data_IF_588827330514
#
_entry.id   IF_588827330514
#
_cell.length_a   1.000
_cell.length_b   1.000
_cell.length_c   1.000
_cell.angle_alpha   90.00
_cell.angle_beta   90.00
_cell.angle_gamma   90.00
#
_symmetry.space_group_name_H-M   'P 1'
#
loop_
_entity.id
_entity.type
_entity.pdbx_description
1 polymer ?
#
# COMPACT_ATOMS: atom_id res chain seq x y z
N UNK A 1 16.81 -22.41 -26.30
CA UNK A 1 15.93 -21.07 -26.52
C UNK A 1 16.98 -20.49 -25.81
N UNK A 2 16.84 -18.92 -26.61
CA UNK A 2 18.17 -17.90 -26.70
C UNK A 2 18.18 -17.04 -24.98
N UNK A 3 19.36 -17.40 -24.48
CA UNK A 3 19.17 -15.97 -23.33
C UNK A 3 20.84 -15.20 -24.05
N UNK A 4 20.20 -14.33 -24.46
CA UNK A 4 20.94 -13.47 -25.14
C UNK A 4 21.91 -12.53 -23.84
N UNK A 5 23.37 -12.82 -23.77
CA UNK A 5 24.11 -12.46 -23.48
C UNK A 5 24.41 -10.98 -23.19
N UNK A 6 23.63 -10.02 -22.31
CA UNK A 6 24.30 -8.46 -22.83
C UNK A 6 25.39 -8.91 -22.21
N UNK A 7 26.35 -7.77 -22.87
CA UNK A 7 27.76 -7.59 -22.73
C UNK A 7 27.90 -6.99 -21.35
N UNK A 8 27.23 -6.72 -20.55
CA UNK A 8 27.31 -6.26 -19.31
C UNK A 8 26.82 -7.07 -17.79
N UNK A 9 28.79 -7.25 -17.46
CA UNK A 9 28.44 -8.31 -16.35
C UNK A 9 27.47 -7.36 -15.12
N UNK A 10 26.14 -7.70 -14.88
CA UNK A 10 25.76 -7.20 -13.38
C UNK A 10 26.59 -6.72 -12.49
N UNK A 11 26.86 -5.47 -11.95
CA UNK A 11 27.76 -5.16 -11.08
C UNK A 11 27.10 -5.59 -9.84
N UNK A 12 27.82 -6.72 -9.20
CA UNK A 12 27.31 -7.61 -8.07
C UNK A 12 27.52 -6.33 -6.50
N UNK A 13 26.31 -6.01 -6.08
CA UNK A 13 25.78 -5.21 -4.93
C UNK A 13 26.73 -6.08 -3.95
N UNK A 14 28.04 -5.81 -2.92
CA UNK A 14 28.82 -6.51 -1.81
C UNK A 14 27.70 -6.56 -0.76
N UNK A 15 26.74 -5.70 -0.41
CA UNK A 15 25.45 -5.99 0.41
C UNK A 15 24.78 -7.01 0.20
N UNK A 16 24.20 -7.53 -1.22
CA UNK A 16 23.64 -8.30 -1.48
C UNK A 16 23.21 -9.51 -1.42
N UNK A 17 23.01 -10.13 -0.26
CA UNK A 17 22.08 -10.91 0.27
C UNK A 17 21.29 -11.42 0.29
N UNK A 18 21.08 -12.62 -0.87
CA UNK A 18 19.77 -12.91 -1.30
C UNK A 18 18.55 -13.21 -0.70
N UNK A 19 17.52 -12.19 -1.88
CA UNK A 19 15.85 -12.72 -1.23
C UNK A 19 16.09 -12.22 -2.81
N UNK A 20 14.84 -13.57 -3.70
CA UNK A 20 14.71 -12.65 -4.70
C UNK A 20 13.42 -11.56 -4.40
N UNK A 21 13.53 -10.90 -5.73
CA UNK A 21 12.62 -10.39 -5.79
C UNK A 21 10.56 -10.75 -5.53
N UNK A 22 10.38 -10.53 -4.75
CA UNK A 22 8.75 -10.98 -4.53
C UNK A 22 8.24 -9.57 -4.20
N UNK A 23 7.28 -9.23 -4.58
CA UNK A 23 6.14 -8.18 -4.03
C UNK A 23 6.06 -8.06 -2.64
N UNK A 24 6.46 -6.69 -1.71
CA UNK A 24 6.22 -6.75 -0.27
C UNK A 24 5.95 -8.06 0.46
N UNK A 25 6.23 -8.92 1.31
CA UNK A 25 5.67 -10.42 2.01
C UNK A 25 5.40 -9.60 3.00
N UNK A 26 4.49 -8.45 3.22
CA UNK A 26 3.79 -8.57 4.51
C UNK A 26 3.57 -9.64 4.85
N UNK A 27 3.89 -10.32 6.07
CA UNK A 27 3.83 -11.17 7.23
C UNK A 27 2.03 -11.69 7.32
N UNK A 28 2.03 -12.43 6.28
CA UNK A 28 0.33 -12.87 6.71
C UNK A 28 0.25 -13.77 7.92
N UNK A 29 0.01 -12.71 9.19
CA UNK A 29 -1.21 -13.24 10.16
C UNK A 29 -2.12 -13.43 9.26
N UNK A 30 -3.10 -14.35 9.46
CA UNK A 30 -4.57 -14.17 8.67
C UNK A 30 -5.36 -13.45 9.14
N UNK A 31 -4.93 -11.60 8.15
CA UNK A 31 -6.23 -10.38 8.64
C UNK A 31 -7.18 -11.28 7.56
N UNK A 32 -8.60 -11.08 8.12
CA UNK A 32 -9.77 -10.92 7.87
C UNK A 32 -9.81 -10.77 6.24
N UNK A 33 -10.11 -11.75 5.42
CA UNK A 33 -10.75 -11.14 4.03
C UNK A 33 -11.27 -9.77 3.70
N UNK A 34 -10.37 -8.66 4.08
CA UNK A 34 -10.53 -7.67 3.84
C UNK A 34 -10.85 -6.82 2.32
N UNK A 35 -12.10 -6.70 1.87
CA UNK A 35 -12.14 -6.58 0.36
C UNK A 35 -11.52 -5.49 -0.03
N UNK A 36 -11.02 -5.15 -1.13
CA UNK A 36 -10.27 -4.30 -1.54
C UNK A 36 -11.34 -3.35 -2.55
N UNK A 37 -11.27 -2.39 -2.10
CA UNK A 37 -11.75 -1.18 -3.39
C UNK A 37 -11.09 -0.02 -3.63
N UNK A 38 -11.62 0.33 -4.80
CA UNK A 38 -11.42 1.43 -5.53
C UNK A 38 -11.89 2.12 -5.82
N UNK A 39 -11.60 3.50 -5.38
CA UNK A 39 -12.28 4.69 -5.37
C UNK A 39 -11.26 5.76 -6.46
N UNK A 40 -12.76 6.82 -6.88
CA UNK A 40 -12.07 7.56 -7.76
C UNK A 40 -12.38 9.12 -7.12
N UNK A 41 -11.18 9.44 -6.59
CA UNK A 41 -11.18 11.34 -5.69
C UNK A 41 -10.30 12.09 -6.60
N UNK A 42 -10.94 13.20 -6.31
CA UNK A 42 -10.15 14.74 -6.81
C UNK A 42 -8.99 14.48 -6.15
N UNK A 43 -8.09 15.04 -7.01
CA UNK A 43 -6.47 15.34 -6.56
C UNK A 43 -6.22 16.29 -5.22
N UNK A 44 -6.66 17.08 -5.24
CA UNK A 44 -6.76 18.03 -3.54
C UNK A 44 -7.53 17.64 -2.68
N UNK A 45 -9.05 16.84 -2.95
CA UNK A 45 -9.20 16.00 -1.82
C UNK A 45 -8.14 15.17 -1.44
N UNK A 46 -7.27 13.85 -2.77
CA UNK A 46 -6.52 13.48 -1.93
C UNK A 46 -5.32 13.91 -1.04
N UNK A 47 -4.75 14.91 -1.07
CA UNK A 47 -3.68 15.73 -0.71
C UNK A 47 -4.24 16.25 0.89
N UNK A 48 -5.62 16.87 0.83
CA UNK A 48 -5.51 16.62 2.30
C UNK A 48 -6.02 15.56 3.61
N UNK A 49 -6.61 14.51 2.64
CA UNK A 49 -6.87 13.53 3.28
C UNK A 49 -5.60 12.63 3.89
N UNK A 50 -4.40 12.51 2.89
CA UNK A 50 -3.05 11.93 3.52
C UNK A 50 -2.24 12.89 4.44
N UNK A 51 -3.15 14.07 4.34
CA UNK A 51 -2.25 15.20 5.37
C UNK A 51 -3.19 14.94 6.57
N UNK A 52 -4.21 14.79 6.59
CA UNK A 52 -4.93 14.39 8.25
C UNK A 52 -4.72 13.18 8.56
N UNK A 53 -4.42 11.98 7.64
CA UNK A 53 -3.52 10.93 8.15
C UNK A 53 -2.40 10.90 8.81
N UNK A 54 -1.18 11.01 8.62
CA UNK A 54 -0.12 11.81 9.05
C UNK A 54 -0.40 12.78 10.37
N UNK A 55 -1.46 13.52 10.58
CA UNK A 55 -1.67 14.50 11.93
C UNK A 55 -2.26 13.30 12.79
N UNK A 56 -3.23 12.52 12.42
CA UNK A 56 -3.63 11.48 13.20
C UNK A 56 -2.77 10.72 13.98
N UNK A 57 -1.15 10.19 13.11
CA UNK A 57 -0.70 8.92 12.97
C UNK A 57 -1.01 7.45 12.66
N UNK A 58 -2.39 7.85 11.76
CA UNK A 58 -2.79 6.91 11.58
C UNK A 58 -2.53 6.11 10.16
N UNK A 59 -2.94 4.86 9.23
CA UNK A 59 -2.83 4.73 8.34
C UNK A 59 -4.10 5.37 7.37
N UNK A 60 -3.89 5.56 6.16
CA UNK A 60 -4.79 6.03 5.38
C UNK A 60 -6.05 5.07 5.12
N UNK A 61 -5.97 3.97 4.89
CA UNK A 61 -6.88 3.35 4.68
C UNK A 61 -7.85 2.90 6.42
N UNK A 62 -7.24 3.26 7.19
CA UNK A 62 -7.61 3.23 8.82
C UNK A 62 -8.55 4.28 8.84
N UNK A 63 -7.64 5.68 8.78
CA UNK A 63 -8.32 6.73 8.57
C UNK A 63 -9.94 7.39 7.69
N UNK A 64 -9.85 6.53 6.57
CA UNK A 64 -10.84 5.96 5.45
C UNK A 64 -12.25 5.12 6.32
N UNK A 65 -11.66 3.99 6.75
CA UNK A 65 -12.56 3.46 7.37
C UNK A 65 -13.25 4.11 8.91
N UNK A 66 -12.48 4.85 9.51
CA UNK A 66 -13.16 5.40 10.21
C UNK A 66 -14.03 6.96 10.16
N UNK A 67 -13.67 7.50 8.98
CA UNK A 67 -14.94 8.23 8.43
C UNK A 67 -15.68 8.06 7.80
N UNK A 68 -15.75 6.80 7.42
CA UNK A 68 -16.93 5.98 6.86
C UNK A 68 -17.78 5.44 7.99
N UNK A 69 -17.39 4.94 9.05
CA UNK A 69 -18.13 4.52 10.15
C UNK A 69 -19.09 5.63 10.75
N UNK A 70 -17.95 6.75 10.99
CA UNK A 70 -18.88 8.44 11.71
C UNK A 70 -19.90 8.94 10.92
N UNK A 71 -19.66 8.37 9.80
CA UNK A 71 -20.45 8.78 8.58
C UNK A 71 -21.79 8.44 8.83
N UNK A 72 -21.75 6.89 8.76
CA UNK A 72 -22.69 5.80 8.81
C UNK A 72 -23.27 5.95 10.18
N UNK A 73 -22.80 5.98 11.28
CA UNK A 73 -23.48 5.92 12.52
C UNK A 73 -24.21 7.64 12.49
N UNK A 74 -23.82 8.51 11.88
CA UNK A 74 -24.45 9.87 12.04
C UNK A 74 -25.61 10.16 11.34
N UNK A 75 -25.79 8.80 9.69
CA UNK A 75 -26.68 8.66 8.95
C UNK A 75 -27.89 7.87 9.58
N UNK A 76 -27.33 6.81 10.24
CA UNK A 76 -28.31 5.80 11.27
C UNK A 76 -28.57 4.49 10.02
N UNK A 77 -27.35 4.23 9.52
CA UNK A 77 -27.26 3.30 8.91
C UNK A 77 -26.10 2.02 9.83
#
# INVERSE_FOLDING_TARGET
MNSKSMPFKKRENPLGTATPTTAPTVSHSPIPKRDKYTATMDRDLRKRLKIASVEKSIMVSEFIEQAVREKLEREGF
#
